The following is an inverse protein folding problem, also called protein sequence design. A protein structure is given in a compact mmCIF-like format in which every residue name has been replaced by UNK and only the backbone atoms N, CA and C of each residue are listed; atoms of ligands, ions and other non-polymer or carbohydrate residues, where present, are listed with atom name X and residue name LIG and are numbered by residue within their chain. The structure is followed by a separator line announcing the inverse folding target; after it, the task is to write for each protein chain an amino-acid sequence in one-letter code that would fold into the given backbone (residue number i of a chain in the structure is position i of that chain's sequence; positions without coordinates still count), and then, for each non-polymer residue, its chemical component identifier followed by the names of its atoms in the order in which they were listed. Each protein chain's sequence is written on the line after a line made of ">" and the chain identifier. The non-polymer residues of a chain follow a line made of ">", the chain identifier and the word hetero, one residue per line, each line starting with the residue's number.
data_IF_304081804357
#
_entry.id   IF_304081804357
#
_cell.length_a   1.000
_cell.length_b   1.000
_cell.length_c   1.000
_cell.angle_alpha   90.00
_cell.angle_beta   90.00
_cell.angle_gamma   90.00
#
_symmetry.space_group_name_H-M   'P 1'
#
loop_
_entity.id
_entity.type
_entity.pdbx_description
1 polymer ?
#
# COMPACT_ATOMS: atom_id res chain seq x y z
N UNK A 1 -4.85 18.07 4.61
CA UNK A 1 -4.13 16.62 3.97
C UNK A 1 -2.82 16.37 4.44
N UNK A 2 -1.74 17.35 5.33
CA UNK A 2 -0.53 16.76 6.07
C UNK A 2 -1.14 16.46 7.25
N UNK A 3 -2.33 16.43 7.87
CA UNK A 3 -2.67 16.58 9.34
C UNK A 3 -3.19 14.67 9.41
N UNK A 4 -3.54 14.51 8.64
CA UNK A 4 -4.22 13.20 8.47
C UNK A 4 -2.83 11.47 8.34
N UNK A 5 -1.77 11.64 7.16
CA UNK A 5 -0.92 11.44 6.71
C UNK A 5 0.34 11.21 8.18
N UNK A 6 0.29 12.23 8.29
CA UNK A 6 1.03 12.46 9.98
C UNK A 6 0.79 11.52 10.96
N UNK A 7 -0.93 11.80 11.24
CA UNK A 7 -1.26 10.59 12.45
C UNK A 7 -1.76 9.34 11.89
N UNK A 8 -1.46 8.63 10.40
CA UNK A 8 -0.72 7.41 10.62
C UNK A 8 0.23 6.60 10.28
N UNK A 9 1.46 7.52 10.12
CA UNK A 9 2.40 6.79 11.02
C UNK A 9 2.75 6.97 12.26
N UNK A 10 2.34 8.27 12.94
CA UNK A 10 2.71 7.92 14.34
C UNK A 10 1.78 6.77 14.91
N UNK A 11 0.57 6.30 14.73
CA UNK A 11 0.15 5.57 15.32
C UNK A 11 0.89 3.47 15.35
N UNK A 12 1.52 3.48 14.47
CA UNK A 12 2.79 2.50 13.92
C UNK A 12 3.58 2.33 15.02
N UNK A 13 4.38 3.87 15.49
CA UNK A 13 5.03 3.88 16.09
C UNK A 13 4.97 3.80 17.64
N UNK A 14 4.40 4.48 18.38
CA UNK A 14 3.42 4.85 19.65
C UNK A 14 2.81 3.72 20.29
N UNK A 15 2.32 2.38 19.99
CA UNK A 15 1.95 1.65 20.13
C UNK A 15 3.01 0.24 20.72
N UNK A 16 4.58 0.59 20.94
CA UNK A 16 5.34 -0.26 21.47
C UNK A 16 5.67 0.17 22.68
N UNK A 17 5.34 0.87 23.41
CA UNK A 17 5.26 1.38 24.41
C UNK A 17 4.42 1.84 25.67
N UNK A 18 3.37 0.77 26.63
CA UNK A 18 3.57 0.93 27.68
C UNK A 18 1.59 0.77 27.74
N UNK A 19 1.22 -0.62 28.09
CA UNK A 19 0.41 -0.94 28.84
C UNK A 19 0.00 -2.07 30.24
N UNK A 20 0.41 -1.37 30.95
CA UNK A 20 0.25 -1.75 31.90
C UNK A 20 -0.39 -1.67 33.00
N UNK A 21 -2.34 -1.38 33.22
CA UNK A 21 -3.28 -1.18 34.09
C UNK A 21 -4.72 -1.61 33.96
N UNK A 22 -5.04 -2.66 35.19
CA UNK A 22 -5.76 -3.02 35.64
C UNK A 22 -6.97 -2.85 35.10
N UNK A 23 -7.84 -4.04 35.31
CA UNK A 23 -8.83 -4.75 35.65
C UNK A 23 -10.37 -3.81 35.88
N UNK A 24 -11.56 -3.42 35.36
CA UNK A 24 -13.15 -3.13 36.14
C UNK A 24 -13.77 -4.12 35.42
N UNK A 25 -14.17 -4.66 35.59
CA UNK A 25 -15.41 -5.96 35.02
C UNK A 25 -16.90 -4.57 35.41
N UNK A 26 -17.05 -4.64 34.09
CA UNK A 26 -18.51 -4.52 34.14
C UNK A 26 -19.55 -4.93 33.65
N UNK A 27 -20.69 -5.51 33.32
CA UNK A 27 -21.44 -6.45 32.54
C UNK A 27 -22.20 -5.09 31.83
N UNK A 28 -21.88 -5.24 30.50
CA UNK A 28 -23.19 -4.52 29.73
C UNK A 28 -23.63 -5.96 28.62
N UNK A 29 -24.86 -6.42 28.24
CA UNK A 29 -25.48 -7.11 27.39
C UNK A 29 -25.42 -6.42 25.92
N UNK A 30 -25.21 -6.79 25.11
CA UNK A 30 -24.99 -6.09 23.82
C UNK A 30 -26.96 -5.87 23.35
N UNK A 31 -26.97 -4.71 22.94
CA UNK A 31 -28.46 -4.48 22.33
C UNK A 31 -28.55 -5.50 21.36
N UNK A 32 -29.85 -5.88 20.85
CA UNK A 32 -30.33 -6.73 19.83
C UNK A 32 -30.42 -6.06 18.63
N UNK A 33 -30.08 -6.56 17.77
CA UNK A 33 -29.90 -6.11 16.23
C UNK A 33 -31.36 -5.71 15.46
N UNK A 34 -31.73 -5.26 15.42
CA UNK A 34 -32.62 -5.06 14.71
C UNK A 34 -32.64 -5.60 13.46
N UNK A 35 -33.41 -6.98 13.23
CA UNK A 35 -33.93 -7.22 11.48
C UNK A 35 -34.56 -6.67 10.69
N UNK A 36 -34.77 -5.37 11.22
CA UNK A 36 -35.62 -4.82 9.99
C UNK A 36 -34.85 -3.85 9.33
N UNK A 37 -32.90 -3.55 8.94
CA UNK A 37 -32.59 -3.13 8.58
C UNK A 37 -32.33 -3.91 6.65
N UNK A 38 -32.00 -5.18 6.92
CA UNK A 38 -31.21 -5.72 5.97
C UNK A 38 -32.58 -5.74 4.75
N UNK A 39 -33.57 -5.81 5.06
CA UNK A 39 -34.55 -6.13 3.91
C UNK A 39 -34.58 -4.75 3.23
N UNK A 40 -34.58 -3.70 3.71
CA UNK A 40 -34.57 -2.36 2.94
C UNK A 40 -33.09 -1.76 2.32
N UNK A 41 -32.24 -2.45 2.68
CA UNK A 41 -30.96 -3.00 2.28
C UNK A 41 -30.90 -3.48 0.87
N UNK A 42 -31.31 -4.47 0.77
CA UNK A 42 -31.65 -5.56 -0.44
C UNK A 42 -32.42 -4.90 -1.81
N UNK A 43 -33.60 -4.29 -1.07
CA UNK A 43 -34.31 -3.44 -1.77
C UNK A 43 -33.78 -2.13 -2.77
N UNK A 44 -32.68 -1.72 -1.78
CA UNK A 44 -32.36 -0.24 -2.11
C UNK A 44 -31.40 -0.97 -3.66
N UNK A 45 -30.46 -2.22 -3.06
CA UNK A 45 -29.68 -2.82 -3.88
C UNK A 45 -30.29 -3.10 -5.44
N UNK A 46 -31.31 -3.99 -5.17
CA UNK A 46 -31.97 -4.51 -6.04
C UNK A 46 -32.58 -3.06 -6.90
N UNK A 47 -32.73 -2.05 -6.56
CA UNK A 47 -33.35 -0.96 -7.26
C UNK A 47 -31.66 -0.01 -7.85
N UNK A 48 -31.11 -0.08 -7.48
CA UNK A 48 -29.51 0.55 -8.04
C UNK A 48 -29.30 -0.19 -9.00
N UNK A 49 -29.53 -1.68 -9.18
CA UNK A 49 -28.85 -2.97 -10.00
C UNK A 49 -30.03 -2.63 -11.08
N UNK A 50 -31.52 -2.68 -11.13
CA UNK A 50 -32.38 -2.02 -11.54
C UNK A 50 -32.40 -0.86 -12.45
N UNK A 51 -32.10 0.18 -11.61
CA UNK A 51 -31.40 1.72 -12.54
C UNK A 51 -29.95 1.58 -13.39
N UNK A 52 -28.98 0.69 -13.36
CA UNK A 52 -28.19 0.51 -13.98
C UNK A 52 -28.06 -0.01 -14.81
N UNK A 53 -29.14 -0.86 -15.22
CA UNK A 53 -29.87 -2.22 -16.04
C UNK A 53 -30.08 -1.58 -17.04
N UNK A 54 -30.84 -0.23 -16.33
CA UNK A 54 -32.35 0.39 -17.68
C UNK A 54 -31.33 1.43 -18.82
N UNK A 55 -30.31 1.80 -17.57
CA UNK A 55 -29.26 2.57 -18.67
C UNK A 55 -28.40 2.39 -19.77
N UNK A 56 -28.14 0.79 -19.80
CA UNK A 56 -27.14 -0.02 -20.35
C UNK A 56 -28.06 -0.23 -21.66
N UNK A 57 -28.32 0.56 -22.60
CA UNK A 57 -28.44 -0.58 -24.07
C UNK A 57 -27.22 -0.85 -25.13
N UNK A 58 -27.38 -2.30 -25.00
CA UNK A 58 -26.33 -3.21 -25.79
C UNK A 58 -24.80 -3.24 -25.34
N UNK A 59 -24.78 -3.42 -24.36
CA UNK A 59 -23.31 -4.61 -23.96
C UNK A 59 -23.66 -5.40 -22.60
N UNK A 60 -23.78 -6.63 -22.68
CA UNK A 60 -23.89 -7.39 -21.34
C UNK A 60 -22.72 -6.82 -20.37
N UNK A 61 -23.00 -5.94 -19.56
CA UNK A 61 -22.42 -5.04 -18.43
C UNK A 61 -22.32 -6.20 -17.46
N UNK A 62 -21.24 -6.82 -17.25
CA UNK A 62 -21.34 -7.54 -16.33
C UNK A 62 -20.52 -6.74 -14.84
N UNK A 63 -21.87 -6.88 -13.64
CA UNK A 63 -21.48 -6.51 -12.84
C UNK A 63 -20.51 -7.58 -11.96
N UNK A 64 -19.73 -7.07 -11.35
CA UNK A 64 -18.68 -8.05 -10.50
C UNK A 64 -19.46 -7.78 -9.30
N UNK A 65 -19.50 -8.67 -8.08
CA UNK A 65 -19.45 -8.90 -7.31
C UNK A 65 -18.68 -9.74 -6.60
N UNK A 66 -17.68 -9.20 -5.59
CA UNK A 66 -16.34 -9.57 -4.41
C UNK A 66 -17.14 -9.30 -3.12
N UNK A 67 -17.41 -9.98 -2.39
CA UNK A 67 -18.09 -9.87 -0.81
C UNK A 67 -19.30 -9.24 -1.08
N UNK A 68 -20.44 -9.42 -2.09
CA UNK A 68 -21.50 -8.49 -2.19
C UNK A 68 -22.04 -7.37 -2.03
N UNK A 69 -20.80 -6.83 -2.32
CA UNK A 69 -20.15 -5.24 -2.81
C UNK A 69 -20.21 -5.33 -3.93
N UNK A 70 -21.23 -4.67 -4.82
CA UNK A 70 -20.99 -4.03 -6.39
C UNK A 70 -19.96 -3.15 -6.99
N UNK A 71 -18.85 -3.38 -7.62
CA UNK A 71 -18.41 -2.96 -8.26
C UNK A 71 -18.70 -2.23 -10.03
N UNK A 72 -18.63 -1.07 -10.21
CA UNK A 72 -19.10 -0.54 -11.41
C UNK A 72 -18.21 -0.49 -12.53
N UNK A 73 -18.20 -1.08 -13.66
CA UNK A 73 -17.31 -0.80 -14.35
C UNK A 73 -16.42 0.32 -14.83
N UNK A 74 -15.20 0.21 -15.09
CA UNK A 74 -13.82 1.37 -15.95
C UNK A 74 -14.54 1.96 -16.73
N UNK A 75 -14.97 3.38 -16.69
CA UNK A 75 -14.88 4.12 -18.43
C UNK A 75 -13.99 4.83 -18.19
N UNK A 76 -13.04 4.17 -19.46
CA UNK A 76 -11.82 4.91 -19.84
C UNK A 76 -11.80 6.43 -20.26
N UNK A 77 -11.46 7.52 -20.28
CA UNK A 77 -11.54 8.85 -20.81
C UNK A 77 -11.10 8.25 -21.98
N UNK A 78 -11.57 9.18 -23.49
CA UNK A 78 -10.84 9.35 -24.89
C UNK A 78 -10.03 10.31 -25.23
N UNK A 79 -8.79 10.27 -24.90
CA UNK A 79 -8.01 11.10 -24.94
C UNK A 79 -6.86 10.48 -25.36
N UNK A 80 -6.23 11.51 -26.41
CA UNK A 80 -5.20 11.26 -26.86
C UNK A 80 -3.80 11.35 -26.21
N UNK A 81 -3.06 9.94 -26.50
CA UNK A 81 -1.85 10.36 -25.46
C UNK A 81 -0.51 11.32 -26.16
N UNK A 82 0.00 12.03 -24.88
CA UNK A 82 0.79 13.24 -25.99
C UNK A 82 1.99 12.35 -27.12
N UNK A 83 2.37 13.44 -27.68
CA UNK A 83 3.55 12.84 -28.63
C UNK A 83 4.50 12.03 -28.29
N UNK A 84 5.46 12.55 -27.58
CA UNK A 84 6.50 12.31 -26.94
C UNK A 84 5.87 11.75 -25.41
N UNK A 85 6.31 10.49 -25.09
CA UNK A 85 5.84 9.42 -23.97
C UNK A 85 7.23 8.94 -23.82
N UNK A 86 8.37 9.54 -22.31
CA UNK A 86 9.75 9.00 -22.44
C UNK A 86 9.57 7.67 -21.89
N UNK A 87 10.81 7.09 -22.46
CA UNK A 87 10.85 5.58 -22.91
C UNK A 87 10.35 5.04 -20.93
N UNK A 88 11.10 5.46 -20.33
CA UNK A 88 10.74 4.77 -18.73
C UNK A 88 9.01 5.37 -18.05
N UNK A 89 8.52 6.11 -18.81
CA UNK A 89 7.25 6.27 -18.42
C UNK A 89 5.99 5.45 -19.13
N UNK A 90 4.70 5.13 -18.97
CA UNK A 90 3.48 4.86 -19.92
C UNK A 90 2.50 5.59 -19.44
N UNK A 91 1.70 5.93 -20.40
CA UNK A 91 0.45 6.94 -20.77
C UNK A 91 -0.77 6.15 -19.63
N UNK A 92 -1.24 6.53 -18.93
CA UNK A 92 -2.31 6.24 -17.83
C UNK A 92 -3.59 6.94 -18.70
N UNK A 93 -4.66 6.06 -19.57
CA UNK A 93 -5.54 6.96 -20.20
C UNK A 93 -6.81 7.96 -18.84
N UNK A 94 -6.39 7.73 -17.66
CA UNK A 94 -7.28 7.75 -16.93
C UNK A 94 -9.25 7.43 -17.11
N UNK A 95 -9.99 8.24 -16.47
CA UNK A 95 -11.22 7.13 -16.39
C UNK A 95 -12.22 7.30 -15.11
N UNK A 96 -13.08 6.61 -14.95
CA UNK A 96 -13.87 6.78 -13.70
C UNK A 96 -14.09 5.65 -13.60
N UNK A 97 -13.49 4.79 -12.34
CA UNK A 97 -13.53 3.48 -11.61
C UNK A 97 -14.45 3.46 -10.36
N UNK A 98 -14.43 2.31 -9.81
CA UNK A 98 -14.61 1.90 -8.43
C UNK A 98 -13.32 2.00 -7.67
N UNK A 99 -13.14 3.23 -6.83
CA UNK A 99 -12.02 3.14 -5.95
C UNK A 99 -12.60 2.33 -4.43
N UNK A 100 -11.30 1.34 -4.01
CA UNK A 100 -11.38 0.96 -2.73
C UNK A 100 -11.43 -0.68 -3.04
N UNK A 101 -11.39 -1.20 -1.90
CA UNK A 101 -11.65 -2.49 -1.38
C UNK A 101 -12.65 -3.51 -0.90
N UNK A 102 -12.79 -5.09 -1.07
CA UNK A 102 -13.58 -5.77 0.18
C UNK A 102 -13.24 -5.37 1.16
N UNK A 103 -13.33 -6.49 2.31
CA UNK A 103 -13.04 -7.17 3.34
C UNK A 103 -12.59 -8.04 2.98
N UNK A 104 -10.97 -8.45 2.40
CA UNK A 104 -10.51 -9.76 2.41
C UNK A 104 -10.42 -10.97 3.43
N UNK A 105 -11.14 -10.73 4.46
CA UNK A 105 -10.77 -11.71 5.64
C UNK A 105 -12.17 -13.02 5.08
N UNK A 106 -11.79 -14.23 5.13
CA UNK A 106 -12.70 -15.00 5.05
C UNK A 106 -12.73 -15.28 3.50
N UNK A 107 -11.98 -14.27 2.41
CA UNK A 107 -12.02 -14.61 1.09
C UNK A 107 -11.08 -16.19 0.79
N UNK A 108 -10.81 -16.78 -0.16
CA UNK A 108 -9.99 -17.63 -0.48
C UNK A 108 -8.74 -16.36 -1.12
N UNK A 109 -7.75 -16.55 -1.03
CA UNK A 109 -6.72 -15.95 -0.80
C UNK A 109 -6.68 -14.57 -0.26
N UNK A 110 -7.76 -13.99 0.41
CA UNK A 110 -7.81 -12.98 0.81
C UNK A 110 -6.68 -12.96 2.23
N UNK A 111 -6.60 -11.59 2.28
CA UNK A 111 -5.76 -10.69 2.96
C UNK A 111 -5.78 -11.52 5.09
N UNK A 112 -5.20 -10.89 5.98
CA UNK A 112 -5.95 -10.92 7.14
C UNK A 112 -6.40 -9.80 7.90
N UNK A 113 -6.01 -8.95 6.59
CA UNK A 113 -6.28 -7.77 7.48
C UNK A 113 -7.41 -6.85 7.01
N UNK A 114 -8.46 -6.29 8.11
CA UNK A 114 -9.86 -6.05 7.24
C UNK A 114 -9.73 -5.06 6.42
N UNK A 115 -8.98 -3.98 5.93
CA UNK A 115 -8.82 -2.97 5.38
C UNK A 115 -9.57 -2.05 5.33
N UNK A 116 -9.99 -1.96 6.47
CA UNK A 116 -11.20 -1.26 6.88
C UNK A 116 -11.20 0.71 6.03
N UNK A 117 -9.88 1.25 6.05
CA UNK A 117 -9.81 2.03 5.23
C UNK A 117 -10.12 2.82 3.58
N UNK A 118 -10.31 1.56 3.05
CA UNK A 118 -10.32 1.33 1.93
C UNK A 118 -12.10 1.48 1.52
N UNK A 119 -13.16 1.15 2.37
CA UNK A 119 -14.54 1.72 2.78
C UNK A 119 -14.43 2.66 3.02
N UNK A 120 -16.13 3.39 2.44
CA UNK A 120 -17.23 2.67 1.50
C UNK A 120 -16.26 2.83 0.28
N UNK A 121 -16.76 1.41 -0.90
CA UNK A 121 -16.49 1.48 -2.50
C UNK A 121 -16.83 3.04 -2.80
N UNK A 122 -16.27 3.55 -3.80
CA UNK A 122 -16.47 4.96 -4.01
C UNK A 122 -16.13 5.04 -5.70
N UNK A 123 -17.30 5.83 -6.48
CA UNK A 123 -16.65 6.33 -7.71
C UNK A 123 -15.64 7.64 -7.95
N UNK A 124 -14.68 6.88 -8.28
CA UNK A 124 -13.72 8.16 -8.77
C UNK A 124 -13.28 8.40 -10.00
N UNK A 125 -12.83 9.99 -10.78
CA UNK A 125 -12.31 9.96 -12.17
C UNK A 125 -11.08 10.47 -11.60
N UNK A 126 -10.41 10.22 -12.54
CA UNK A 126 -9.08 10.46 -12.85
C UNK A 126 -8.74 10.99 -14.20
N UNK A 127 -7.94 11.93 -14.11
CA UNK A 127 -7.81 12.84 -15.57
C UNK A 127 -6.57 11.95 -16.25
N UNK A 128 -6.11 11.86 -17.11
CA UNK A 128 -4.91 10.96 -17.88
C UNK A 128 -3.78 12.00 -17.34
N UNK A 129 -2.92 11.05 -17.05
CA UNK A 129 -1.01 11.29 -16.62
C UNK A 129 -0.25 10.29 -17.15
N UNK A 130 0.92 10.41 -16.67
CA UNK A 130 1.90 9.45 -17.52
C UNK A 130 2.93 8.67 -16.04
N UNK A 131 3.08 7.90 -15.95
CA UNK A 131 3.38 7.39 -14.85
C UNK A 131 4.88 6.46 -14.94
N UNK A 132 5.93 6.32 -14.05
CA UNK A 132 7.15 5.21 -14.41
C UNK A 132 6.31 3.75 -14.49
N UNK A 133 7.09 3.14 -15.43
CA UNK A 133 6.79 1.77 -15.67
C UNK A 133 7.42 0.82 -14.26
N UNK A 134 8.06 1.57 -13.61
CA UNK A 134 9.43 0.90 -12.33
C UNK A 134 9.43 1.81 -11.20
N UNK A 135 9.58 1.21 -10.14
CA UNK A 135 9.85 1.95 -9.03
C UNK A 135 11.37 2.41 -9.14
N UNK A 136 11.60 3.90 -8.65
CA UNK A 136 12.43 4.45 -8.46
C UNK A 136 13.97 3.57 -8.39
N UNK A 137 15.23 3.08 -8.57
CA UNK A 137 16.21 2.62 -8.85
C UNK A 137 17.06 3.05 -7.76
N UNK A 138 17.91 2.20 -7.30
CA UNK A 138 19.51 3.10 -6.45
C UNK A 138 20.21 3.51 -7.51
N UNK A 139 20.28 3.28 -8.96
CA UNK A 139 21.16 4.14 -10.05
C UNK A 139 20.35 5.20 -10.15
N UNK A 140 18.74 5.55 -10.26
CA UNK A 140 18.10 7.06 -10.41
C UNK A 140 18.49 7.55 -8.79
N UNK A 141 18.39 6.95 -7.71
CA UNK A 141 18.64 7.84 -6.30
C UNK A 141 19.85 8.33 -6.10
N UNK A 142 20.61 7.01 -6.59
CA UNK A 142 22.20 7.97 -6.43
C UNK A 142 23.07 8.85 -7.27
N UNK A 143 22.10 8.83 -8.54
CA UNK A 143 22.38 10.30 -9.48
C UNK A 143 21.21 11.95 -8.70
N UNK A 144 20.36 11.44 -8.34
CA UNK A 144 19.54 12.57 -7.36
C UNK A 144 20.52 13.09 -6.53
N UNK A 145 20.90 11.95 -5.60
CA UNK A 145 22.16 12.40 -4.03
C UNK A 145 23.30 13.20 -5.00
N UNK A 146 23.98 12.36 -5.62
CA UNK A 146 25.02 13.25 -6.70
C UNK A 146 24.84 14.68 -6.88
N UNK A 147 23.58 14.80 -7.57
CA UNK A 147 23.45 15.87 -8.41
C UNK A 147 22.88 17.46 -7.14
N UNK A 148 22.97 16.77 -5.88
CA UNK A 148 22.01 17.63 -5.65
C UNK A 148 22.90 17.83 -3.77
N UNK A 149 23.11 16.38 -3.23
CA UNK A 149 23.91 16.30 -2.05
C UNK A 149 22.22 16.17 -0.61
N UNK A 150 21.68 15.06 -1.41
CA UNK A 150 21.01 15.28 -0.48
C UNK A 150 20.76 13.95 0.39
N UNK A 151 20.68 14.39 1.56
CA UNK A 151 20.32 13.53 2.82
C UNK A 151 19.11 13.54 2.89
N UNK A 152 18.70 11.38 2.94
CA UNK A 152 17.68 11.43 3.37
C UNK A 152 17.58 11.26 4.59
N UNK A 153 16.29 11.04 5.12
CA UNK A 153 15.50 10.94 6.56
C UNK A 153 16.22 9.91 7.37
N UNK A 154 16.45 9.00 6.74
CA UNK A 154 17.48 7.88 7.63
C UNK A 154 18.92 8.18 8.02
N UNK A 155 19.37 8.83 7.40
CA UNK A 155 20.70 9.75 7.39
C UNK A 155 20.56 10.65 8.25
N UNK A 156 19.43 11.25 8.56
CA UNK A 156 19.52 11.99 9.47
C UNK A 156 19.35 11.93 11.30
N UNK A 157 20.14 12.48 11.83
CA UNK A 157 19.60 12.23 13.25
C UNK A 157 17.99 12.48 13.99
N UNK A 158 17.48 11.82 14.22
CA UNK A 158 15.82 11.87 14.70
C UNK A 158 15.99 13.18 15.61
N UNK A 159 14.36 14.02 15.45
CA UNK A 159 14.30 15.19 16.36
C UNK A 159 13.58 14.25 17.67
N UNK A 160 14.26 14.70 18.91
CA UNK A 160 13.63 14.07 20.14
C UNK A 160 12.25 15.01 20.48
N UNK A 161 11.99 15.83 19.91
CA UNK A 161 10.46 16.19 19.95
C UNK A 161 9.53 15.27 19.16
N UNK A 162 9.78 14.47 18.30
CA UNK A 162 8.94 13.89 17.46
C UNK A 162 9.09 12.11 18.17
N UNK A 163 10.28 12.25 19.47
CA UNK A 163 9.79 10.64 19.88
C UNK A 163 10.05 10.57 21.57
N UNK A 164 9.09 11.79 22.03
CA UNK A 164 8.80 12.03 23.86
C UNK A 164 9.50 10.36 24.00
N UNK A 165 10.19 10.62 25.15
CA UNK A 165 10.41 9.52 26.34
C UNK A 165 12.08 8.41 25.64
N UNK A 166 12.09 8.47 24.69
CA UNK A 166 13.64 7.94 23.54
C UNK A 166 14.36 8.78 24.16
N UNK A 167 15.68 8.08 25.04
CA UNK A 167 17.03 8.41 25.56
C UNK A 167 17.32 9.29 24.20
N UNK A 168 18.07 10.41 24.39
CA UNK A 168 18.87 10.98 23.23
C UNK A 168 19.44 10.51 22.81
N UNK A 169 20.16 9.52 23.26
CA UNK A 169 21.42 8.67 22.48
C UNK A 169 21.11 7.79 22.04
N UNK A 170 20.04 7.11 22.03
CA UNK A 170 19.28 6.16 21.28
C UNK A 170 18.59 6.76 20.03
N UNK A 171 18.20 8.19 19.75
CA UNK A 171 17.78 8.88 18.70
C UNK A 171 19.45 8.76 17.35
N UNK A 172 19.82 8.25 16.97
CA UNK A 172 20.83 8.08 15.80
C UNK A 172 20.22 7.59 14.43
N UNK A 173 20.96 8.24 13.58
CA UNK A 173 20.75 7.93 12.44
C UNK A 173 20.42 6.52 11.69
N UNK A 174 19.31 6.24 11.39
CA UNK A 174 19.32 4.49 10.58
C UNK A 174 18.11 4.26 9.93
N UNK A 175 17.06 3.20 10.29
CA UNK A 175 16.39 2.21 9.44
C UNK A 175 15.95 1.27 10.16
N UNK A 176 14.30 0.58 9.42
CA UNK A 176 14.08 -1.01 10.01
C UNK A 176 14.57 -1.59 9.38
N UNK A 177 14.85 -2.46 9.35
CA UNK A 177 15.46 -3.77 8.56
C UNK A 177 14.93 -4.89 8.86
N UNK A 178 15.30 -6.02 8.09
CA UNK A 178 14.29 -6.78 8.29
C UNK A 178 15.47 -7.98 8.60
N UNK A 179 15.04 -9.04 9.54
CA UNK A 179 16.07 -10.04 10.35
C UNK A 179 15.33 -11.13 10.59
N UNK A 180 15.58 -12.00 9.51
CA UNK A 180 14.93 -13.54 10.02
C UNK A 180 15.36 -13.68 11.38
N UNK A 181 14.13 -14.53 11.88
CA UNK A 181 14.92 -15.41 13.46
C UNK A 181 15.31 -16.66 13.12
N UNK A 182 16.58 -17.05 14.11
CA UNK A 182 16.91 -18.37 13.88
C UNK A 182 15.53 -19.19 14.18
N UNK A 183 14.80 -18.69 15.03
CA UNK A 183 13.52 -20.02 15.50
C UNK A 183 12.59 -19.43 15.21
N UNK A 184 11.24 -20.06 15.23
CA UNK A 184 10.34 -20.05 15.45
C UNK A 184 9.66 -19.00 16.08
N UNK A 185 8.80 -17.90 15.94
CA UNK A 185 8.50 -16.66 16.42
C UNK A 185 6.82 -16.59 16.76
N UNK A 186 6.66 -15.76 18.23
CA UNK A 186 4.54 -15.19 17.61
C UNK A 186 4.94 -14.59 16.70
N UNK A 187 3.45 -14.61 15.92
CA UNK A 187 3.76 -13.85 15.00
C UNK A 187 2.73 -12.44 15.57
N UNK A 188 2.50 -11.94 16.56
CA UNK A 188 2.47 -10.99 17.25
C UNK A 188 2.86 -10.03 17.98
N UNK A 189 4.24 -10.13 17.40
CA UNK A 189 5.62 -9.24 17.98
C UNK A 189 6.48 -9.07 16.96
N UNK A 190 6.15 -8.20 15.49
CA UNK A 190 7.06 -7.48 14.83
C UNK A 190 8.02 -7.38 14.93
N UNK A 191 8.59 -7.10 16.08
CA UNK A 191 10.38 -6.38 16.72
C UNK A 191 10.89 -7.67 16.70
N UNK A 192 10.20 -9.00 16.75
CA UNK A 192 10.85 -10.35 16.81
C UNK A 192 12.16 -10.59 15.43
N UNK A 193 11.17 -9.45 13.96
CA UNK A 193 11.99 -9.40 12.79
C UNK A 193 12.25 -8.51 12.21
N UNK A 194 11.67 -6.93 12.77
CA UNK A 194 11.99 -5.80 11.75
C UNK A 194 12.59 -5.13 13.24
N UNK A 195 14.23 -5.18 12.92
CA UNK A 195 15.30 -4.48 13.85
C UNK A 195 15.24 -2.81 13.28
N UNK A 196 15.52 -1.83 14.49
CA UNK A 196 15.94 -1.04 14.11
C UNK A 196 17.88 -0.79 13.98
N UNK A 197 18.29 -1.02 12.55
CA UNK A 197 19.73 -0.60 12.61
C UNK A 197 20.27 0.49 12.34
N UNK A 198 21.04 0.89 13.21
CA UNK A 198 22.06 2.27 13.08
C UNK A 198 22.94 2.51 11.78
N UNK A 199 22.97 3.42 10.86
CA UNK A 199 23.22 3.11 9.95
C UNK A 199 23.18 3.03 9.09
N UNK A 200 21.65 2.04 8.87
CA UNK A 200 20.60 1.08 7.56
C UNK A 200 20.17 2.91 7.06
N UNK A 201 20.38 2.75 5.38
CA UNK A 201 20.06 3.64 4.98
C UNK A 201 19.96 3.11 3.29
N UNK A 202 19.88 4.47 2.36
CA UNK A 202 19.62 3.59 0.77
C UNK A 202 20.86 3.24 0.42
N UNK A 203 21.77 4.08 1.02
CA UNK A 203 23.24 3.32 0.34
C UNK A 203 23.47 2.21 1.02
N UNK A 204 22.86 1.86 2.29
CA UNK A 204 23.68 0.65 3.38
C UNK A 204 22.34 0.20 3.58
N UNK A 205 21.53 -1.10 2.65
CA UNK A 205 20.42 -1.23 3.67
C UNK A 205 20.22 -2.33 4.32
N UNK A 206 21.42 -3.11 4.83
CA UNK A 206 21.35 -3.85 5.61
C UNK A 206 22.18 -3.17 7.05
N UNK A 207 22.70 -2.10 6.64
CA UNK A 207 23.50 -0.84 7.87
C UNK A 207 24.81 -0.98 7.15
N UNK A 208 25.67 -0.31 8.28
CA UNK A 208 27.12 0.38 7.36
C UNK A 208 28.16 -0.52 6.78
N UNK A 209 28.38 -2.35 7.01
CA UNK A 209 28.54 -3.18 6.10
C UNK A 209 27.74 -3.46 4.80
N UNK A 210 26.65 -2.99 4.25
CA UNK A 210 26.10 -3.54 3.27
C UNK A 210 26.55 -2.53 2.79
N UNK A 211 26.36 -2.76 1.30
CA UNK A 211 26.00 -1.81 -0.08
C UNK A 211 25.53 -2.46 -1.34
N UNK A 212 25.34 -1.79 -2.07
CA UNK A 212 24.63 -2.09 -3.58
C UNK A 212 25.27 -2.62 -4.60
N UNK A 213 26.25 -3.01 -4.81
CA UNK A 213 26.51 -3.83 -5.22
C UNK A 213 26.27 -5.01 -6.11
N UNK A 214 25.83 -4.89 -7.32
CA UNK A 214 25.06 -5.67 -8.31
C UNK A 214 23.54 -5.62 -7.54
N UNK A 215 23.02 -4.62 -6.99
CA UNK A 215 21.51 -4.02 -6.95
C UNK A 215 21.45 -2.69 -7.47
N UNK A 216 22.05 -2.46 -8.62
CA UNK A 216 21.29 -0.84 -9.10
C UNK A 216 20.98 -0.58 -9.49
N UNK A 217 20.23 -1.37 -10.27
CA UNK A 217 18.79 -1.72 -10.47
C UNK A 217 17.56 -1.83 -9.69
N UNK A 218 17.70 -2.68 -8.45
CA UNK A 218 17.21 -2.88 -7.78
C UNK A 218 16.18 -1.46 -7.08
N UNK A 219 14.99 -1.74 -6.93
CA UNK A 219 14.02 -0.75 -5.84
C UNK A 219 14.80 0.19 -4.83
N UNK A 220 15.03 1.48 -4.76
CA UNK A 220 15.59 1.94 -3.49
C UNK A 220 14.70 1.92 -2.46
N UNK A 221 15.47 1.95 -1.29
CA UNK A 221 14.91 1.44 -0.18
C UNK A 221 15.02 2.38 1.02
N UNK A 222 14.09 2.49 2.13
CA UNK A 222 14.91 2.97 3.32
C UNK A 222 14.50 4.66 3.23
N UNK A 223 13.29 4.91 2.32
CA UNK A 223 12.90 6.07 1.75
C UNK A 223 11.45 6.64 2.09
N UNK A 224 11.50 7.93 2.98
CA UNK A 224 10.62 8.19 3.26
C UNK A 224 9.63 8.98 2.53
N UNK A 225 8.67 9.73 2.74
CA UNK A 225 7.73 10.40 2.17
C UNK A 225 8.72 11.88 1.61
N UNK A 226 9.19 12.12 2.53
CA UNK A 226 9.51 13.55 2.35
C UNK A 226 11.13 13.37 1.05
N UNK A 227 11.55 12.30 1.23
CA UNK A 227 12.71 11.80 0.32
C UNK A 227 11.77 11.43 -0.94
N UNK A 228 11.02 10.94 -1.02
CA UNK A 228 10.56 10.62 -2.49
C UNK A 228 9.41 11.71 -3.08
N UNK A 229 9.36 12.62 -2.08
CA UNK A 229 8.79 14.45 -2.55
C UNK A 229 10.03 14.86 -3.19
N UNK A 230 11.09 14.72 -2.82
CA UNK A 230 12.32 15.57 -3.34
C UNK A 230 13.05 15.09 -4.26
N UNK A 231 13.03 14.13 -4.31
CA UNK A 231 13.46 13.08 -5.39
C UNK A 231 12.34 13.47 -6.87
N UNK A 232 11.10 13.07 -6.60
CA UNK A 232 10.50 13.66 -7.90
C UNK A 232 10.40 14.91 -8.16
N UNK A 233 10.15 15.66 -7.09
CA UNK A 233 10.69 17.19 -7.75
C UNK A 233 11.80 17.53 -8.30
N UNK A 234 13.08 17.30 -7.96
CA UNK A 234 14.58 17.07 -8.68
C UNK A 234 14.08 16.49 -10.13
N UNK A 235 13.58 15.14 -10.82
CA UNK A 235 12.85 14.46 -11.88
C UNK A 235 12.09 15.34 -12.22
N UNK A 236 11.72 16.74 -11.76
CA UNK A 236 10.89 16.82 -12.78
C UNK A 236 9.32 16.29 -12.85
N UNK A 237 8.93 15.21 -11.91
CA UNK A 237 7.80 14.58 -11.60
C UNK A 237 7.03 14.65 -10.70
N UNK A 238 6.08 14.20 -10.24
CA UNK A 238 5.23 14.42 -8.77
C UNK A 238 5.29 12.43 -8.17
N UNK A 239 4.98 12.54 -7.08
CA UNK A 239 3.83 11.08 -6.62
C UNK A 239 2.20 11.68 -7.03
N UNK A 240 1.88 10.22 -7.58
CA UNK A 240 0.77 9.87 -7.89
C UNK A 240 0.23 10.08 -6.43
N UNK A 241 -1.51 10.31 -6.90
CA UNK A 241 -2.58 10.56 -6.01
C UNK A 241 -2.79 9.18 -5.48
N UNK A 242 -3.48 8.97 -4.57
CA UNK A 242 -3.73 7.51 -4.10
C UNK A 242 -5.22 6.96 -4.93
N UNK A 243 -6.15 7.76 -5.60
CA UNK A 243 -6.74 7.38 -7.04
C UNK A 243 -5.62 7.16 -8.44
N UNK A 244 -4.98 7.83 -8.90
CA UNK A 244 -4.16 7.69 -9.40
C UNK A 244 -3.28 6.31 -9.82
N UNK A 245 -2.79 6.46 -8.80
CA UNK A 245 -2.38 4.98 -7.95
C UNK A 245 -3.03 3.30 -8.07
N UNK A 246 -4.27 3.64 -7.67
CA UNK A 246 -5.11 2.47 -7.44
C UNK A 246 -5.68 2.51 -9.08
N UNK A 247 -6.10 3.54 -9.53
CA UNK A 247 -6.58 3.50 -10.96
C UNK A 247 -5.69 2.62 -11.96
N UNK A 248 -4.24 3.22 -11.79
CA UNK A 248 -3.19 2.25 -12.69
C UNK A 248 -3.02 1.04 -12.46
N UNK A 249 -3.21 0.75 -11.07
CA UNK A 249 -2.35 -0.62 -10.49
C UNK A 249 -4.01 -1.61 -11.03
N UNK A 250 -5.19 -0.89 -11.11
CA UNK A 250 -5.94 -2.13 -11.41
C UNK A 250 -5.81 -2.37 -13.03
N UNK A 251 -5.34 -1.84 -13.74
CA UNK A 251 -5.17 -2.05 -15.12
C UNK A 251 -6.49 -2.17 -16.21
N UNK A 252 -7.74 -1.57 -15.26
CA UNK A 252 -8.72 -1.82 -16.06
C UNK A 252 -9.67 -3.10 -15.39
N UNK A 253 -9.03 -3.83 -14.60
CA UNK A 253 -9.68 -4.64 -13.55
C UNK A 253 -10.66 -3.86 -12.83
N UNK A 254 -12.02 -4.29 -12.27
CA UNK A 254 -12.59 -4.15 -11.21
C UNK A 254 -12.94 -4.90 -10.07
N UNK A 255 -12.97 -4.85 -8.83
CA UNK A 255 -13.29 -5.94 -7.98
C UNK A 255 -12.74 -6.97 -7.42
N UNK A 256 -11.44 -6.40 -8.09
CA UNK A 256 -10.24 -8.01 -7.74
C UNK A 256 -9.60 -7.48 -6.54
N UNK A 257 -9.64 -8.84 -6.24
CA UNK A 257 -8.26 -8.75 -4.58
C UNK A 257 -6.80 -8.29 -5.17
N UNK A 258 -6.57 -8.61 -6.63
CA UNK A 258 -5.04 -8.08 -6.54
C UNK A 258 -5.11 -7.64 -7.94
N UNK A 259 -4.01 -7.19 -8.57
CA UNK A 259 -3.67 -6.43 -9.82
C UNK A 259 -4.32 -7.41 -11.00
N UNK A 260 -3.92 -8.59 -10.86
CA UNK A 260 -3.76 -9.66 -12.45
C UNK A 260 -5.28 -10.43 -11.76
N UNK A 261 -6.26 -10.42 -10.61
CA UNK A 261 -7.31 -11.42 -10.42
C UNK A 261 -7.54 -11.44 -9.06
N UNK A 262 -8.33 -12.24 -8.51
CA UNK A 262 -8.65 -13.34 -7.58
C UNK A 262 -7.64 -14.16 -7.15
N UNK A 263 -7.40 -14.64 -7.62
CA UNK A 263 -5.95 -15.70 -7.25
C UNK A 263 -4.49 -15.33 -7.00
N UNK A 264 -4.04 -15.40 -5.45
CA UNK A 264 -3.00 -15.05 -5.23
C UNK A 264 -1.58 -15.77 -6.22
N UNK A 265 -2.24 -17.05 -6.93
CA UNK A 265 -1.20 -17.92 -7.45
C UNK A 265 -2.23 -18.50 -8.91
N UNK A 266 -2.52 -17.70 -10.02
CA UNK A 266 -2.84 -17.53 -10.91
C UNK A 266 -1.89 -19.01 -11.82
N UNK A 267 -2.76 -19.98 -12.09
CA UNK A 267 -2.29 -20.82 -12.55
C UNK A 267 -1.20 -22.18 -11.99
N UNK A 268 -1.10 -21.35 -10.82
CA UNK A 268 0.07 -22.29 -9.57
C UNK A 268 1.26 -21.49 -9.35
N UNK A 269 1.59 -20.54 -10.01
CA UNK A 269 2.55 -19.94 -10.14
C UNK A 269 2.32 -18.50 -9.63
N UNK A 270 3.45 -18.07 -8.40
CA UNK A 270 3.49 -16.94 -7.53
C UNK A 270 3.05 -15.62 -8.80
N UNK A 271 1.97 -14.62 -8.27
CA UNK A 271 1.90 -13.41 -9.30
C UNK A 271 2.46 -12.01 -8.78
N UNK A 272 3.65 -11.96 -7.55
CA UNK A 272 3.68 -11.24 -6.45
C UNK A 272 5.47 -11.47 -6.36
N UNK A 273 6.21 -10.54 -5.97
CA UNK A 273 7.27 -11.06 -5.16
C UNK A 273 6.63 -11.16 -3.47
N UNK A 274 6.33 -11.63 -2.92
CA UNK A 274 6.20 -11.39 -1.43
C UNK A 274 7.24 -12.88 -0.92
N UNK A 275 7.30 -12.71 0.62
CA UNK A 275 7.64 -13.74 1.40
C UNK A 275 6.94 -14.97 1.26
N UNK A 276 7.84 -16.11 0.89
CA UNK A 276 6.93 -17.41 0.80
C UNK A 276 7.38 -18.48 1.59
N UNK A 277 6.57 -19.10 2.18
CA UNK A 277 7.12 -20.55 2.99
C UNK A 277 6.76 -20.31 4.64
N UNK A 278 7.42 -20.30 5.65
CA UNK A 278 7.59 -20.15 6.64
C UNK A 278 8.55 -18.75 7.35
N UNK A 279 6.91 -17.75 6.97
CA UNK A 279 7.17 -16.50 7.53
C UNK A 279 7.43 -16.68 9.40
N UNK A 280 8.73 -15.59 9.55
CA UNK A 280 9.54 -15.02 9.18
C UNK A 280 10.58 -15.19 8.74
N UNK A 281 10.96 -17.12 9.33
CA UNK A 281 12.23 -17.52 9.43
C UNK A 281 12.50 -18.08 7.66
N UNK A 282 11.81 -18.65 6.99
CA UNK A 282 12.27 -19.35 5.63
C UNK A 282 11.70 -19.18 4.66
N UNK A 283 12.15 -17.81 3.54
CA UNK A 283 11.48 -17.41 2.57
C UNK A 283 12.25 -18.45 1.46
N UNK A 284 11.02 -19.06 1.23
CA UNK A 284 11.55 -20.35 -0.07
C UNK A 284 12.15 -19.57 -1.61
N UNK A 285 11.58 -18.45 -1.81
CA UNK A 285 11.86 -17.51 -2.97
C UNK A 285 11.59 -17.92 -4.55
N UNK A 286 9.99 -19.12 -4.68
CA UNK A 286 10.10 -19.78 -5.50
C UNK A 286 9.17 -18.38 -6.37
N UNK A 287 9.48 -17.45 -6.50
CA UNK A 287 8.84 -15.97 -7.28
C UNK A 287 10.17 -15.53 -8.37
N UNK A 288 11.22 -16.10 -7.88
CA UNK A 288 12.63 -16.10 -7.93
C UNK A 288 13.83 -15.30 -7.47
#
# INVERSE_FOLDING_TARGET
>A
MRERLTNHMRTCITSAIGFLWLSSCSSNTPPKQDTADDSLTEAKRKQAISCAVGMAHQDSVLYETNGGVLFLPTIENITQPPDNIPDDMVWIQGGTFSMGSVNPQGLSDGGKEPMSDTRPIRRVSVSPFLMDKHEVTNRQFAQFVAATGYKTIAEQKPDPKEFPGVPAELLVPGSIVFSAPADAVALDNYTQWWKYVAGANWLHPEGPGSNLKGREDHPVVHIAWDDAMAYAKWAGKRLPTEAEWEFAARGGLQGRLYPWGNSLKPNGDWAANIFQGNFPQNNTRQDG
#
